data_IF_851112007135
#
_entry.id   IF_851112007135
#
_cell.length_a   1.000
_cell.length_b   1.000
_cell.length_c   1.000
_cell.angle_alpha   90.00
_cell.angle_beta   90.00
_cell.angle_gamma   90.00
#
_symmetry.space_group_name_H-M   'P 1'
#
loop_
_entity.id
_entity.type
_entity.pdbx_description
1 polymer ?
#
# COMPACT_ATOMS: atom_id res chain seq x y z
N UNK A 1 6.41 -16.93 21.92
CA UNK A 1 7.99 -17.12 21.67
C UNK A 1 8.21 -16.34 22.78
N UNK A 2 8.88 -16.94 24.03
CA UNK A 2 9.32 -16.70 24.84
C UNK A 2 10.49 -15.99 24.18
N UNK A 3 10.87 -14.81 24.20
CA UNK A 3 11.90 -13.80 24.78
C UNK A 3 13.17 -13.53 23.40
N UNK A 4 13.24 -13.93 22.32
CA UNK A 4 14.56 -13.44 21.31
C UNK A 4 14.16 -12.38 20.81
N UNK A 5 14.45 -11.56 20.76
CA UNK A 5 14.01 -10.22 20.49
C UNK A 5 14.72 -10.16 19.11
N UNK A 6 15.36 -10.87 18.35
CA UNK A 6 16.08 -11.14 17.52
C UNK A 6 14.73 -12.06 16.88
N UNK A 7 14.28 -12.64 17.12
CA UNK A 7 13.26 -13.29 16.40
C UNK A 7 11.71 -12.34 16.20
N UNK A 8 12.07 -12.08 17.12
CA UNK A 8 10.49 -10.45 17.13
C UNK A 8 11.30 -9.93 15.59
N UNK A 9 12.36 -9.06 15.88
CA UNK A 9 12.36 -8.58 14.77
C UNK A 9 12.24 -8.78 13.20
N UNK A 10 13.17 -10.11 13.04
CA UNK A 10 13.21 -10.98 12.13
C UNK A 10 11.59 -11.44 11.36
N UNK A 11 10.53 -11.38 12.05
CA UNK A 11 9.07 -11.82 12.12
C UNK A 11 8.39 -10.17 11.51
N UNK A 12 8.84 -9.33 12.05
CA UNK A 12 8.12 -8.29 11.84
C UNK A 12 8.73 -7.95 10.34
N UNK A 13 9.70 -7.85 9.66
CA UNK A 13 10.61 -7.55 8.79
C UNK A 13 9.50 -8.60 7.30
N UNK A 14 9.72 -9.63 7.93
CA UNK A 14 8.53 -10.69 6.97
C UNK A 14 6.78 -10.25 7.17
N UNK A 15 6.32 -9.93 7.92
CA UNK A 15 5.30 -8.76 7.99
C UNK A 15 4.72 -7.90 7.61
N UNK A 16 5.94 -6.59 7.75
CA UNK A 16 6.08 -5.82 6.99
C UNK A 16 6.33 -5.92 5.02
N UNK A 17 7.11 -7.32 4.95
CA UNK A 17 6.74 -7.45 3.40
C UNK A 17 5.86 -7.76 2.97
N UNK A 18 4.96 -8.64 3.15
CA UNK A 18 3.42 -8.90 3.16
C UNK A 18 2.66 -7.92 3.23
N UNK A 19 2.68 -6.84 3.71
CA UNK A 19 1.94 -5.63 3.98
C UNK A 19 2.72 -4.74 2.15
N UNK A 20 3.87 -4.62 2.29
CA UNK A 20 4.48 -4.14 0.65
C UNK A 20 3.69 -4.62 -0.03
N UNK A 21 4.09 -6.13 -0.16
CA UNK A 21 3.39 -6.61 -1.37
C UNK A 21 1.59 -6.39 -1.31
N UNK A 22 0.76 -6.33 -0.61
CA UNK A 22 -0.47 -5.91 -0.61
C UNK A 22 -0.58 -4.78 -1.34
N UNK A 23 -0.03 -4.02 -0.42
CA UNK A 23 0.12 -1.86 -0.67
C UNK A 23 0.23 -2.15 -2.49
N UNK A 24 0.80 -2.95 -3.47
CA UNK A 24 1.01 -3.19 -4.57
C UNK A 24 -0.62 -2.85 -5.08
N UNK A 25 -1.05 -3.35 -4.96
CA UNK A 25 -2.61 -3.91 -5.27
C UNK A 25 -3.58 -2.26 -4.96
N UNK A 26 -3.09 -1.83 -3.99
CA UNK A 26 -3.71 -0.35 -3.24
C UNK A 26 -3.12 0.49 -4.35
N UNK A 27 -1.96 1.04 -4.68
CA UNK A 27 -1.36 1.98 -5.01
C UNK A 27 -0.88 2.19 -6.37
N UNK A 28 -1.03 0.90 -6.99
CA UNK A 28 -0.85 0.92 -8.60
C UNK A 28 -2.13 0.81 -9.74
N UNK A 29 -2.13 1.02 -10.20
CA UNK A 29 -3.69 1.21 -10.67
C UNK A 29 -3.12 0.22 -12.14
N UNK A 30 -2.23 -0.18 -12.37
CA UNK A 30 -1.43 -1.08 -13.45
C UNK A 30 -2.51 -2.80 -13.16
N UNK A 31 -2.50 -2.43 -11.68
CA UNK A 31 -3.07 -3.99 -12.18
C UNK A 31 -4.26 -4.57 -11.98
N UNK A 32 -4.87 -3.49 -11.89
CA UNK A 32 -6.56 -3.07 -12.25
C UNK A 32 -6.43 -3.16 -13.62
N UNK A 33 -5.67 -2.55 -14.38
CA UNK A 33 -5.57 -2.94 -16.21
C UNK A 33 -5.56 -4.54 -16.43
N UNK A 34 -4.27 -5.32 -15.91
CA UNK A 34 -3.96 -6.90 -15.92
C UNK A 34 -4.87 -7.21 -15.10
N UNK A 35 -5.17 -6.85 -14.23
CA UNK A 35 -6.87 -7.94 -13.34
C UNK A 35 -7.95 -8.29 -14.53
N UNK A 36 -8.36 -7.37 -15.30
CA UNK A 36 -9.65 -6.97 -16.04
C UNK A 36 -9.11 -7.96 -17.59
N UNK A 37 -7.95 -8.32 -17.60
CA UNK A 37 -8.02 -9.21 -18.57
C UNK A 37 -7.56 -10.57 -18.02
N UNK A 38 -7.76 -10.93 -16.73
CA UNK A 38 -7.40 -11.93 -15.98
C UNK A 38 -5.54 -12.60 -16.07
N UNK A 39 -5.17 -11.49 -16.30
CA UNK A 39 -3.12 -11.76 -15.74
C UNK A 39 -2.81 -12.29 -17.14
N UNK A 40 -3.71 -12.59 -18.62
CA UNK A 40 -3.30 -12.85 -19.80
C UNK A 40 -2.70 -12.37 -20.25
N UNK A 41 -1.75 -11.43 -20.55
CA UNK A 41 -1.25 -10.23 -20.96
C UNK A 41 -0.96 -10.75 -22.59
N UNK A 42 -0.21 -11.86 -23.09
CA UNK A 42 0.03 -12.77 -23.99
C UNK A 42 -1.44 -12.63 -25.18
N UNK A 43 -2.50 -13.03 -24.87
CA UNK A 43 -4.04 -13.16 -24.94
C UNK A 43 -4.99 -11.87 -24.84
N UNK A 44 -4.31 -10.75 -24.49
CA UNK A 44 -5.17 -9.58 -24.35
C UNK A 44 -5.72 -8.52 -25.49
N UNK A 45 -7.03 -8.17 -25.88
CA UNK A 45 -7.24 -7.77 -26.58
C UNK A 45 -6.81 -6.30 -27.03
N UNK A 46 -6.86 -5.54 -28.03
CA UNK A 46 -5.91 -4.72 -28.48
C UNK A 46 -6.23 -3.08 -27.69
N UNK A 47 -7.89 -3.42 -26.98
CA UNK A 47 -8.06 -2.66 -26.40
C UNK A 47 -6.98 -2.04 -24.56
N UNK A 48 -6.79 -3.17 -24.03
CA UNK A 48 -5.08 -3.39 -23.35
C UNK A 48 -4.06 -2.53 -23.61
N UNK A 49 -3.67 -3.37 -24.93
CA UNK A 49 -2.40 -2.33 -25.13
C UNK A 49 -2.67 -1.44 -26.02
N UNK A 50 -3.22 -0.59 -26.35
CA UNK A 50 -3.77 0.64 -26.55
C UNK A 50 -4.08 1.42 -24.88
N UNK A 51 -4.72 1.02 -24.03
CA UNK A 51 -5.11 1.80 -22.58
C UNK A 51 -3.70 1.82 -21.81
N UNK A 52 -2.70 1.15 -22.05
CA UNK A 52 -1.13 0.84 -21.17
C UNK A 52 -0.32 1.33 -22.16
N UNK A 53 -0.33 1.95 -23.71
CA UNK A 53 0.80 2.43 -24.51
C UNK A 53 0.16 4.03 -23.44
N UNK A 54 -0.91 4.80 -23.59
CA UNK A 54 -1.09 5.78 -23.12
C UNK A 54 -1.02 6.10 -21.27
N UNK A 55 -1.22 4.66 -20.51
CA UNK A 55 -1.47 4.95 -18.83
C UNK A 55 -0.52 4.00 -18.19
N UNK A 56 0.68 3.13 -18.86
CA UNK A 56 1.29 2.30 -18.08
C UNK A 56 2.02 2.84 -17.07
N UNK A 57 2.38 4.22 -17.43
CA UNK A 57 3.41 4.94 -16.31
C UNK A 57 2.73 6.32 -15.48
N UNK A 58 0.80 6.24 -15.67
CA UNK A 58 -0.08 7.22 -14.96
C UNK A 58 0.15 6.81 -13.64
N UNK A 59 -0.05 7.60 -12.74
CA UNK A 59 -0.27 8.50 -11.65
C UNK A 59 0.79 7.14 -10.49
N UNK A 60 1.98 7.67 -11.31
CA UNK A 60 3.47 6.37 -10.48
C UNK A 60 4.02 7.14 -9.99
N UNK A 61 3.97 8.17 -8.44
CA UNK A 61 4.04 9.07 -7.75
C UNK A 61 4.58 8.77 -6.70
N UNK A 62 4.82 9.59 -5.48
CA UNK A 62 5.38 9.33 -4.04
C UNK A 62 3.71 9.85 -3.46
N UNK A 63 3.54 11.23 -3.91
CA UNK A 63 2.55 11.36 -3.32
C UNK A 63 1.29 10.66 -3.54
N UNK A 64 1.13 10.50 -4.79
CA UNK A 64 0.04 9.30 -5.33
C UNK A 64 0.06 8.11 -4.54
N UNK A 65 0.96 7.27 -4.32
CA UNK A 65 1.00 6.19 -3.49
C UNK A 65 0.66 6.39 -2.07
N UNK A 66 1.55 7.46 -1.58
CA UNK A 66 1.35 8.31 -0.29
C UNK A 66 -0.26 8.32 -0.07
N UNK A 67 -0.93 9.30 -0.96
CA UNK A 67 -2.53 9.27 -0.41
C UNK A 67 -3.36 8.21 -0.31
N UNK A 68 -2.73 7.17 -1.29
CA UNK A 68 -3.89 5.87 -1.42
C UNK A 68 -3.44 5.14 -0.32
N UNK A 69 -2.22 5.48 0.32
CA UNK A 69 -2.01 4.36 1.54
C UNK A 69 -2.49 5.23 2.91
N UNK A 70 -2.60 6.45 3.33
CA UNK A 70 -3.13 6.79 3.60
C UNK A 70 -4.77 6.95 4.23
N UNK A 71 -5.75 7.00 3.07
CA UNK A 71 -6.46 6.23 2.92
C UNK A 71 -6.94 4.76 3.22
N UNK A 72 -5.84 4.46 3.01
CA UNK A 72 -5.92 2.49 3.34
C UNK A 72 -6.01 2.32 4.98
N UNK A 73 -4.92 3.56 5.49
CA UNK A 73 -4.85 3.67 6.95
C UNK A 73 -6.13 3.89 7.94
N UNK A 74 -6.48 4.89 7.45
CA UNK A 74 -7.57 5.38 7.88
C UNK A 74 -8.66 4.93 7.73
N UNK A 75 -9.59 4.26 6.59
CA UNK A 75 -10.35 3.49 6.26
C UNK A 75 -10.41 1.86 6.51
N UNK A 76 -9.12 1.46 6.72
CA UNK A 76 -9.09 -0.09 6.98
C UNK A 76 -8.53 -0.38 8.28
N UNK A 77 -7.41 0.11 8.38
CA UNK A 77 -6.21 -0.07 9.50
C UNK A 77 -6.91 0.53 10.85
N UNK A 78 -7.19 1.68 10.61
CA UNK A 78 -7.95 2.24 12.23
C UNK A 78 -8.67 1.35 12.45
N UNK A 79 -9.93 1.33 12.08
CA UNK A 79 -10.99 0.25 12.36
C UNK A 79 -10.87 -1.16 13.16
N UNK A 80 -9.98 -1.70 12.12
CA UNK A 80 -9.18 -3.20 12.38
C UNK A 80 -9.23 -3.22 14.11
N UNK A 81 -7.89 -1.92 14.15
CA UNK A 81 -7.37 -1.76 15.96
C UNK A 81 -8.37 -1.08 16.46
N UNK A 82 -9.13 -0.60 16.30
CA UNK A 82 -10.25 0.47 17.27
C UNK A 82 -10.98 -0.69 17.87
N UNK A 83 -11.61 -2.11 16.71
CA UNK A 83 -12.48 -2.69 17.47
C UNK A 83 -11.83 -3.68 17.94
N UNK A 84 -10.67 -4.12 17.88
CA UNK A 84 -9.94 -5.05 18.50
C UNK A 84 -9.77 -4.44 19.77
N UNK A 85 -8.92 -3.04 19.77
CA UNK A 85 -8.87 -2.34 21.37
C UNK A 85 -10.21 -2.42 22.33
N UNK A 86 -11.60 -1.97 21.43
CA UNK A 86 -12.66 -2.02 22.36
C UNK A 86 -13.48 -3.43 22.95
N UNK A 87 -12.86 -4.43 22.25
CA UNK A 87 -13.14 -5.72 22.79
C UNK A 87 -12.46 -5.93 23.85
N UNK A 88 -10.80 -5.87 23.94
CA UNK A 88 -9.91 -6.41 24.78
C UNK A 88 -9.67 -4.55 25.95
N UNK A 89 -10.81 -3.81 26.13
CA UNK A 89 -10.85 -2.78 26.86
C UNK A 89 -9.95 -1.85 26.89
N UNK A 90 -8.85 -2.02 25.69
CA UNK A 90 -7.47 -0.70 25.68
C UNK A 90 -8.30 0.88 25.84
N UNK A 91 -7.30 1.76 25.78
CA UNK A 91 -7.98 2.84 26.55
C UNK A 91 -7.51 3.27 24.68
N UNK A 92 -8.66 5.04 24.38
CA UNK A 92 -8.44 5.49 23.12
C UNK A 92 -6.92 6.04 22.66
N UNK A 93 -6.44 6.26 23.88
CA UNK A 93 -5.02 6.94 24.01
C UNK A 93 -4.07 5.65 22.90
N UNK A 94 -4.16 4.33 23.79
CA UNK A 94 -3.83 3.32 22.67
C UNK A 94 -3.91 3.16 21.20
N UNK A 95 -5.25 2.95 21.00
CA UNK A 95 -6.02 2.97 20.06
C UNK A 95 -5.25 3.90 18.51
N UNK A 96 -5.39 5.46 19.01
CA UNK A 96 -4.87 6.70 18.18
C UNK A 96 -3.39 6.43 17.96
N UNK A 97 -2.27 6.05 19.28
CA UNK A 97 -0.57 5.89 19.00
C UNK A 97 -0.50 4.81 18.16
N UNK A 98 -1.33 3.85 18.23
CA UNK A 98 -1.46 2.36 17.26
C UNK A 98 -1.64 2.38 16.01
N UNK A 99 -2.46 3.65 16.12
CA UNK A 99 -3.18 4.10 14.91
C UNK A 99 -2.50 5.17 13.56
N UNK A 100 -1.89 5.78 14.40
CA UNK A 100 -0.73 6.71 14.05
C UNK A 100 0.25 6.37 13.40
N UNK A 101 1.09 5.61 14.28
CA UNK A 101 2.26 4.81 13.75
C UNK A 101 1.97 4.33 12.50
N UNK A 102 0.78 3.57 12.41
CA UNK A 102 0.95 2.39 10.99
C UNK A 102 0.22 3.30 10.00
N UNK A 103 -0.42 4.70 10.16
CA UNK A 103 -0.94 5.13 9.20
C UNK A 103 0.75 6.18 8.63
N UNK A 104 0.91 6.58 9.14
CA UNK A 104 2.64 7.19 9.20
C UNK A 104 3.39 6.19 8.30
N UNK A 105 3.69 4.96 8.94
CA UNK A 105 4.66 3.44 8.02
C UNK A 105 3.96 3.69 7.09
N UNK A 106 2.78 3.07 6.39
CA UNK A 106 1.65 2.27 5.56
C UNK A 106 1.97 3.86 4.59
N UNK A 107 1.60 5.04 4.65
CA UNK A 107 1.71 6.16 4.05
C UNK A 107 3.29 6.14 3.43
N UNK A 108 4.33 6.26 4.18
CA UNK A 108 5.44 6.31 3.43
C UNK A 108 6.05 5.07 2.58
N UNK A 109 5.35 3.89 2.72
CA UNK A 109 6.03 2.81 2.43
C UNK A 109 5.21 2.74 1.05
N UNK A 110 3.78 3.17 1.23
CA UNK A 110 2.74 3.00 -0.45
C UNK A 110 3.44 4.07 -0.83
N UNK A 111 4.10 5.10 -0.71
CA UNK A 111 4.41 6.35 -1.48
C UNK A 111 5.59 5.74 -2.39
N UNK A 112 6.62 4.89 -1.44
CA UNK A 112 7.50 4.35 -1.92
C UNK A 112 7.60 3.14 -3.00
N UNK A 113 6.57 2.40 -2.68
CA UNK A 113 6.05 0.89 -3.78
C UNK A 113 5.72 1.70 -4.76
N UNK A 114 4.64 3.05 -5.35
CA UNK A 114 3.89 3.43 -5.88
C UNK A 114 4.96 4.46 -7.38
N UNK A 115 6.35 5.01 -6.44
CA UNK A 115 7.38 5.36 -7.10
C UNK A 115 8.36 5.02 -7.30
N UNK A 116 8.60 4.05 -7.22
CA UNK A 116 9.93 2.95 -7.51
C UNK A 116 10.45 2.87 -8.47
N UNK A 117 9.51 2.57 -9.72
CA UNK A 117 10.05 2.51 -10.79
C UNK A 117 9.22 3.39 -11.59
N UNK A 118 8.84 4.67 -11.37
CA UNK A 118 8.84 5.99 -12.51
C UNK A 118 9.77 6.65 -12.45
N UNK A 119 10.55 7.26 -13.90
CA UNK A 119 11.46 8.48 -13.38
C UNK A 119 11.26 9.52 -12.64
N UNK A 120 9.85 9.88 -12.72
CA UNK A 120 9.70 10.81 -11.89
C UNK A 120 8.58 10.60 -10.65
N UNK A 121 8.94 9.30 -10.13
CA UNK A 121 8.13 7.92 -9.22
C UNK A 121 8.51 8.98 -7.95
N UNK A 122 9.41 10.00 -7.48
CA UNK A 122 9.21 10.47 -5.78
C UNK A 122 8.89 12.10 -5.61
N UNK A 123 8.25 12.27 -6.86
CA UNK A 123 7.84 13.86 -6.80
C UNK A 123 6.18 13.62 -5.84
N UNK A 124 6.04 14.99 -5.49
CA UNK A 124 5.26 14.38 -4.27
C UNK A 124 3.22 15.08 -5.49
N UNK A 125 3.61 15.12 -6.67
CA UNK A 125 2.30 15.06 -7.43
C UNK A 125 2.91 14.55 -9.07
N UNK A 126 1.86 13.24 -9.59
CA UNK A 126 1.88 12.73 -10.38
C UNK A 126 2.15 14.26 -11.94
N UNK A 127 3.35 14.00 -12.59
CA UNK A 127 3.81 14.92 -13.19
C UNK A 127 3.27 14.39 -14.67
N UNK A 128 2.28 15.22 -15.44
CA UNK A 128 1.50 15.10 -16.43
C UNK A 128 2.26 15.17 -18.07
#
# INVERSE_FOLDING_TARGET
MKGQMIGVFIFSVILSVLMAFFLQFVTIHQFGAVGMIGGDEMNANDSYYAFMRDYRYAYRSFGHGAFHSMMASFLFVFPMIAINAMFERKSWKYTMINTGYWAVTITIMGGIICGWYAVDGFYWITQK
#
